data_IF_258254141846
#
_entry.id   IF_258254141846
#
_cell.length_a   1.000
_cell.length_b   1.000
_cell.length_c   1.000
_cell.angle_alpha   90.00
_cell.angle_beta   90.00
_cell.angle_gamma   90.00
#
_symmetry.space_group_name_H-M   'P 1'
#
loop_
_entity.id
_entity.type
_entity.pdbx_description
1 polymer ?
#
# COMPACT_ATOMS: atom_id res chain seq x y z
N UNK A 1 -21.87 11.64 -9.67
CA UNK A 1 -21.14 11.02 -9.00
C UNK A 1 -19.61 11.48 -8.60
N UNK A 2 -19.16 11.94 -7.69
CA UNK A 2 -17.51 12.46 -7.31
C UNK A 2 -16.72 11.51 -8.34
N UNK A 3 -15.69 12.34 -8.55
CA UNK A 3 -14.40 11.71 -9.31
C UNK A 3 -13.33 11.57 -8.77
N UNK A 4 -12.80 10.56 -8.61
CA UNK A 4 -11.92 10.00 -7.93
C UNK A 4 -10.21 9.69 -8.85
N UNK A 5 -9.00 10.48 -8.56
CA UNK A 5 -8.19 9.67 -9.64
C UNK A 5 -7.42 8.58 -8.99
N UNK A 6 -7.18 7.15 -9.21
CA UNK A 6 -6.01 6.53 -8.38
C UNK A 6 -4.96 6.03 -9.28
N UNK A 7 -4.15 6.33 -8.73
CA UNK A 7 -2.99 5.71 -9.61
C UNK A 7 -2.19 4.43 -8.91
N UNK A 8 -1.61 3.30 -9.85
CA UNK A 8 -1.28 2.18 -9.28
C UNK A 8 -2.14 1.48 -9.50
N UNK A 9 -2.99 1.35 -9.72
CA UNK A 9 -4.83 0.67 -9.65
C UNK A 9 -3.78 -0.81 -10.35
N UNK A 10 -3.15 -0.95 -10.84
CA UNK A 10 -2.70 -2.25 -11.13
C UNK A 10 -1.98 -3.05 -9.91
N UNK A 11 -1.40 -2.58 -9.01
CA UNK A 11 -0.82 -3.12 -7.72
C UNK A 11 -1.65 -3.63 -6.88
N UNK A 12 -0.69 -4.41 -5.77
CA UNK A 12 -2.21 -4.75 -5.32
C UNK A 12 -2.66 -4.57 -4.41
N UNK A 13 -2.16 -3.25 -3.61
CA UNK A 13 -3.07 -2.04 -2.82
C UNK A 13 -4.38 -1.22 -3.99
N UNK A 14 -3.38 -1.20 -5.28
CA UNK A 14 -4.68 0.15 -5.77
C UNK A 14 -5.80 -1.24 -6.53
N UNK A 15 -5.52 -2.18 -7.06
CA UNK A 15 -6.52 -3.48 -7.56
C UNK A 15 -7.74 -3.21 -6.46
N UNK A 16 -7.11 -3.83 -5.69
CA UNK A 16 -8.09 -3.66 -4.21
C UNK A 16 -9.05 -2.69 -4.14
N UNK A 17 -8.83 -1.39 -3.87
CA UNK A 17 -9.58 -0.13 -3.91
C UNK A 17 -9.87 0.24 -5.38
N UNK A 18 -9.27 -0.42 -6.22
CA UNK A 18 -10.17 -0.05 -7.36
C UNK A 18 -11.29 -0.74 -7.74
N UNK A 19 -11.70 -1.74 -7.09
CA UNK A 19 -12.83 -2.68 -6.88
C UNK A 19 -13.75 -2.06 -6.18
N UNK A 20 -13.35 -1.28 -5.10
CA UNK A 20 -14.68 -0.45 -4.13
C UNK A 20 -14.90 1.02 -4.58
N UNK A 21 -13.75 1.57 -5.45
CA UNK A 21 -14.33 3.11 -6.12
C UNK A 21 -15.29 2.74 -7.02
N UNK A 22 -15.04 1.82 -7.67
CA UNK A 22 -16.28 1.52 -9.20
C UNK A 22 -17.36 1.47 -8.73
N UNK A 23 -17.74 0.83 -7.63
CA UNK A 23 -19.11 1.18 -7.34
C UNK A 23 -19.80 2.81 -6.73
N UNK A 24 -18.61 3.32 -5.81
CA UNK A 24 -19.14 4.50 -5.75
C UNK A 24 -18.85 6.13 -6.45
N UNK A 25 -18.07 5.89 -7.21
CA UNK A 25 -17.08 6.82 -7.74
C UNK A 25 -17.05 6.58 -9.73
N UNK A 26 -16.89 7.68 -10.16
CA UNK A 26 -16.33 8.01 -11.36
C UNK A 26 -14.60 7.97 -11.03
N UNK A 27 -13.82 7.28 -11.50
CA UNK A 27 -13.02 6.68 -11.64
C UNK A 27 -12.06 6.97 -12.02
N UNK A 28 -10.73 7.86 -12.52
CA UNK A 28 -9.96 7.60 -13.09
C UNK A 28 -9.06 6.64 -13.14
N UNK A 29 -7.87 5.98 -14.02
CA UNK A 29 -7.05 5.59 -13.55
C UNK A 29 -5.60 6.48 -14.58
N UNK A 30 -4.39 6.22 -14.27
CA UNK A 30 -3.30 6.43 -14.76
C UNK A 30 -2.78 5.38 -15.05
N UNK A 31 -2.39 5.01 -16.25
CA UNK A 31 -1.37 3.77 -16.70
C UNK A 31 -0.44 4.53 -17.71
N UNK A 32 0.78 3.43 -17.91
CA UNK A 32 1.83 3.41 -19.38
C UNK A 32 1.69 2.80 -20.17
N UNK A 33 0.60 1.50 -19.74
CA UNK A 33 -0.26 0.55 -20.83
C UNK A 33 -1.35 1.20 -21.18
N UNK A 34 -1.56 0.48 -22.10
CA UNK A 34 -3.12 0.80 -22.77
C UNK A 34 -4.15 0.05 -22.59
N UNK A 35 -3.37 -1.20 -22.16
CA UNK A 35 -4.45 -1.88 -21.70
C UNK A 35 -4.29 -2.60 -20.14
N UNK A 36 -5.96 -2.44 -19.60
CA UNK A 36 -6.04 -3.05 -18.49
C UNK A 36 -5.96 -4.67 -18.61
N UNK A 37 -5.86 -5.62 -17.54
CA UNK A 37 -6.44 -6.88 -17.47
C UNK A 37 -7.50 -6.50 -17.25
N UNK A 38 -7.99 -8.19 -18.39
CA UNK A 38 -9.17 -8.32 -18.57
C UNK A 38 -10.45 -8.58 -17.12
N UNK A 39 -9.64 -8.40 -16.26
CA UNK A 39 -10.70 -8.58 -14.67
C UNK A 39 -10.85 -7.25 -14.12
N UNK A 40 -10.87 -5.80 -14.88
CA UNK A 40 -11.39 -4.67 -14.53
C UNK A 40 -12.62 -4.45 -15.15
N UNK A 41 -13.79 -4.13 -14.43
CA UNK A 41 -15.34 -3.69 -14.73
C UNK A 41 -15.37 -2.52 -15.65
N UNK A 42 -14.75 -2.88 -17.13
CA UNK A 42 -14.79 -1.50 -18.07
C UNK A 42 -15.15 -0.38 -18.22
N UNK A 43 -16.81 -0.53 -17.70
CA UNK A 43 -17.47 0.30 -17.80
C UNK A 43 -17.85 1.61 -17.29
N UNK A 44 -16.77 1.88 -15.74
CA UNK A 44 -16.77 3.03 -15.09
C UNK A 44 -15.77 3.00 -14.94
N UNK A 45 -14.46 3.22 -15.73
CA UNK A 45 -13.22 3.48 -15.58
C UNK A 45 -12.69 4.43 -16.74
N UNK A 46 -11.98 5.77 -16.83
CA UNK A 46 -11.59 6.84 -17.28
C UNK A 46 -9.87 6.37 -17.71
N UNK A 47 -9.53 5.96 -18.54
CA UNK A 47 -7.93 5.78 -18.74
C UNK A 47 -7.51 6.71 -19.22
N UNK A 48 -6.15 7.28 -18.09
CA UNK A 48 -5.53 8.33 -19.14
C UNK A 48 -4.05 7.42 -19.16
N UNK A 49 -3.81 7.31 -20.22
CA UNK A 49 -2.37 6.76 -20.73
C UNK A 49 -1.44 8.14 -21.16
N UNK A 50 -0.25 7.70 -20.80
CA UNK A 50 1.02 8.61 -21.17
C UNK A 50 2.32 8.26 -21.75
N UNK A 51 3.13 8.90 -22.43
CA UNK A 51 4.29 8.19 -23.06
C UNK A 51 5.26 8.99 -22.33
N UNK A 52 5.14 10.44 -21.71
CA UNK A 52 5.69 11.77 -20.91
C UNK A 52 4.96 12.29 -19.92
N UNK A 53 6.16 12.48 -18.77
CA UNK A 53 5.90 13.16 -17.86
C UNK A 53 4.90 14.84 -18.39
N UNK A 54 5.57 15.41 -19.36
CA UNK A 54 4.44 16.23 -19.98
C UNK A 54 3.48 16.19 -20.58
N UNK A 55 3.44 15.35 -21.00
CA UNK A 55 2.23 14.56 -21.59
C UNK A 55 0.76 14.34 -20.50
N UNK A 56 1.69 13.76 -19.70
CA UNK A 56 0.68 13.75 -18.63
C UNK A 56 -0.28 14.89 -17.46
N UNK A 57 1.00 15.96 -17.42
CA UNK A 57 0.99 17.69 -16.79
C UNK A 57 0.00 17.76 -17.98
N UNK A 58 -0.22 17.71 -19.29
CA UNK A 58 -1.08 18.39 -19.74
C UNK A 58 -2.56 17.98 -20.27
N UNK A 59 -2.38 16.68 -20.11
CA UNK A 59 -3.83 16.01 -19.74
C UNK A 59 -4.52 15.95 -18.14
N UNK A 60 -3.21 16.16 -17.27
CA UNK A 60 -4.26 16.34 -15.75
C UNK A 60 -4.79 18.00 -15.57
N UNK A 61 -3.63 19.02 -16.34
CA UNK A 61 -4.49 20.77 -16.06
C UNK A 61 -5.86 20.50 -16.97
N UNK A 62 -6.67 19.51 -17.40
CA UNK A 62 -7.78 19.67 -18.17
C UNK A 62 -8.97 18.48 -17.56
N UNK A 63 -8.43 18.28 -16.47
CA UNK A 63 -9.34 17.69 -15.06
C UNK A 63 -9.98 18.07 -14.43
N UNK A 64 -11.01 17.86 -14.08
CA UNK A 64 -11.74 18.46 -12.79
C UNK A 64 -11.92 16.88 -11.78
N UNK A 65 -11.27 16.75 -10.84
CA UNK A 65 -11.49 15.82 -9.36
C UNK A 65 -11.53 16.26 -8.26
N UNK A 66 -12.74 15.92 -7.90
CA UNK A 66 -13.03 15.90 -6.42
C UNK A 66 -11.49 14.78 -5.34
N UNK A 67 -11.11 13.98 -5.65
CA UNK A 67 -10.08 12.80 -4.76
C UNK A 67 -9.00 12.54 -5.40
N UNK A 68 -8.27 12.64 -5.16
CA UNK A 68 -6.87 11.43 -5.78
C UNK A 68 -6.21 10.79 -4.47
N UNK A 69 -6.02 9.13 -4.73
CA UNK A 69 -5.60 8.20 -4.03
C UNK A 69 -4.39 7.54 -4.69
N UNK A 70 -3.21 8.11 -4.36
CA UNK A 70 -1.70 8.10 -4.73
C UNK A 70 -1.41 6.53 -3.90
N UNK A 71 -1.44 5.00 -5.01
CA UNK A 71 -0.89 3.94 -4.63
C UNK A 71 0.65 3.80 -5.25
N UNK A 72 0.33 4.41 -6.32
CA UNK A 72 1.92 4.39 -7.21
C UNK A 72 3.20 4.18 -6.81
N UNK A 73 3.82 2.78 -6.88
CA UNK A 73 5.25 3.31 -6.40
C UNK A 73 5.88 2.01 -7.28
N UNK A 74 7.47 2.24 -7.13
CA UNK A 74 8.48 1.16 -7.47
C UNK A 74 8.85 0.44 -5.80
N UNK A 75 8.61 -1.02 -5.61
CA UNK A 75 9.01 -1.56 -4.09
C UNK A 75 10.27 -2.63 -4.78
N UNK A 76 11.09 -2.49 -4.29
CA UNK A 76 12.23 -3.15 -4.13
C UNK A 76 12.60 -3.38 -2.64
N UNK A 77 13.11 -4.39 -2.31
CA UNK A 77 13.76 -5.05 -0.72
C UNK A 77 15.32 -4.53 -1.08
N UNK A 78 15.90 -5.01 -1.35
CA UNK A 78 17.19 -5.00 -2.05
C UNK A 78 17.49 -3.74 -3.53
N UNK A 79 18.41 -2.81 -3.52
CA UNK A 79 17.70 -2.34 -4.87
C UNK A 79 19.81 -2.41 -5.50
N UNK A 80 18.99 -2.15 -6.96
CA UNK A 80 20.79 -2.51 -7.29
C UNK A 80 20.99 -1.01 -7.97
N UNK A 81 21.94 -0.60 -8.78
CA UNK A 81 22.14 0.78 -9.92
C UNK A 81 20.71 0.88 -10.89
N UNK A 82 19.72 0.15 -11.52
CA UNK A 82 19.04 0.26 -12.22
C UNK A 82 17.69 0.24 -12.10
N UNK A 83 17.67 0.29 -10.41
CA UNK A 83 16.67 0.55 -10.00
C UNK A 83 16.10 2.12 -9.58
N UNK A 84 17.48 2.76 -9.31
CA UNK A 84 17.71 4.07 -9.12
C UNK A 84 16.56 4.83 -9.49
N UNK A 85 16.75 5.05 -11.19
CA UNK A 85 15.86 5.73 -11.64
C UNK A 85 14.12 4.92 -12.13
N UNK A 86 14.32 4.41 -11.50
CA UNK A 86 12.90 3.58 -11.63
C UNK A 86 12.26 3.81 -10.12
N UNK A 87 13.20 3.84 -9.00
CA UNK A 87 12.45 4.77 -7.56
C UNK A 87 12.50 6.10 -7.80
N UNK A 88 13.45 6.78 -8.81
CA UNK A 88 13.18 8.10 -8.75
C UNK A 88 11.83 8.27 -9.81
N UNK A 89 11.52 7.83 -10.82
CA UNK A 89 11.04 8.15 -11.83
C UNK A 89 9.60 7.82 -11.02
N UNK A 90 8.61 6.63 -10.51
CA UNK A 90 7.73 6.26 -9.81
C UNK A 90 7.50 6.48 -8.23
N UNK A 91 8.55 7.04 -7.59
CA UNK A 91 8.14 7.11 -6.49
C UNK A 91 8.09 8.75 -6.02
N UNK A 92 8.87 9.61 -6.64
CA UNK A 92 9.03 10.65 -6.82
C UNK A 92 8.20 11.91 -7.36
N UNK A 93 9.00 11.66 -8.71
CA UNK A 93 8.90 12.26 -10.16
C UNK A 93 7.27 12.29 -10.84
N UNK A 94 6.83 11.00 -10.48
CA UNK A 94 5.40 10.71 -11.01
C UNK A 94 4.55 11.53 -9.96
N UNK A 95 4.30 11.07 -8.75
CA UNK A 95 4.06 12.33 -7.66
C UNK A 95 4.07 13.71 -7.77
N UNK A 96 5.16 14.04 -8.06
CA UNK A 96 5.11 15.53 -8.28
C UNK A 96 4.15 15.81 -9.02
N UNK A 97 4.33 15.73 -11.05
CA UNK A 97 3.72 16.07 -11.48
C UNK A 97 1.97 15.68 -11.15
N UNK A 98 1.52 14.98 -10.18
CA UNK A 98 0.55 14.76 -10.00
C UNK A 98 0.19 16.16 -8.82
N UNK A 99 1.00 16.45 -8.09
CA UNK A 99 1.04 17.21 -6.91
C UNK A 99 0.76 18.37 -7.65
N UNK A 100 1.42 19.11 -8.64
CA UNK A 100 1.56 20.36 -8.85
C UNK A 100 0.21 20.70 -9.66
N UNK A 101 -0.28 19.60 -10.08
CA UNK A 101 -2.34 19.85 -10.81
C UNK A 101 -3.00 19.58 -9.71
N UNK A 102 -2.77 19.53 -8.33
CA UNK A 102 -3.79 19.59 -7.68
C UNK A 102 -4.82 20.64 -7.88
N UNK A 103 -4.32 21.81 -7.60
CA UNK A 103 -5.34 23.01 -7.54
C UNK A 103 -6.23 22.96 -8.99
N UNK A 104 -5.49 22.98 -10.27
CA UNK A 104 -5.74 23.39 -11.19
C UNK A 104 -6.85 22.00 -11.43
N UNK A 105 -6.92 20.94 -11.08
CA UNK A 105 -8.13 19.50 -10.77
C UNK A 105 -9.23 19.89 -10.21
N UNK A 106 -8.91 20.84 -8.97
CA UNK A 106 -10.26 21.00 -7.77
C UNK A 106 -10.11 20.34 -6.68
N UNK A 107 -8.58 19.30 -6.44
CA UNK A 107 -8.70 18.14 -5.47
C UNK A 107 -9.49 19.00 -4.00
N UNK A 108 -10.02 17.96 -3.33
CA UNK A 108 -10.26 18.03 -2.27
C UNK A 108 -9.46 17.24 -1.34
N UNK A 109 -9.39 16.58 -1.57
CA UNK A 109 -8.79 15.54 -0.53
C UNK A 109 -7.37 14.52 -1.53
N UNK A 110 -6.12 14.73 -0.86
CA UNK A 110 -4.80 13.71 -1.45
C UNK A 110 -4.50 12.98 -0.57
N UNK A 111 -4.86 11.44 -1.03
CA UNK A 111 -4.43 9.97 0.45
C UNK A 111 -2.95 9.52 -0.32
N UNK A 112 -2.18 9.69 0.49
CA UNK A 112 -0.65 8.65 -0.10
C UNK A 112 -0.63 7.71 1.12
N UNK A 113 0.06 6.31 0.74
CA UNK A 113 0.40 5.54 1.37
C UNK A 113 1.93 5.93 1.63
N UNK A 114 2.38 5.69 2.95
CA UNK A 114 3.96 5.49 3.80
C UNK A 114 3.88 4.18 4.02
N UNK A 115 5.21 4.04 4.59
CA UNK A 115 5.38 2.65 5.03
C UNK A 115 6.20 2.70 6.83
N UNK A 116 5.95 2.04 7.62
CA UNK A 116 6.17 1.94 8.91
C UNK A 116 8.21 1.68 8.58
N UNK A 117 8.39 1.13 7.92
CA UNK A 117 9.80 1.30 7.34
C UNK A 117 11.14 2.75 6.83
N UNK A 118 10.00 3.66 7.28
CA UNK A 118 10.47 4.91 7.15
C UNK A 118 11.17 5.21 8.25
N UNK A 119 11.07 4.59 9.43
CA UNK A 119 11.09 4.67 11.19
C UNK A 119 11.69 3.32 11.54
N UNK A 120 12.53 2.40 10.85
CA UNK A 120 12.60 1.16 11.21
C UNK A 120 13.03 1.33 12.68
N UNK A 121 12.76 -0.08 13.13
CA UNK A 121 12.82 -0.43 14.65
C UNK A 121 12.10 0.97 15.74
N UNK A 122 11.10 1.38 15.47
CA UNK A 122 10.49 2.68 16.21
C UNK A 122 11.48 3.83 16.05
N UNK A 123 12.74 3.87 15.09
CA UNK A 123 13.78 5.05 14.85
C UNK A 123 13.46 5.85 14.48
N UNK A 124 13.11 7.51 14.37
CA UNK A 124 13.22 8.73 13.52
C UNK A 124 13.87 8.20 12.29
N UNK A 125 13.90 8.04 11.25
CA UNK A 125 14.36 8.45 10.12
C UNK A 125 15.77 7.51 9.46
N UNK A 126 15.38 6.31 10.92
CA UNK A 126 15.97 5.39 10.62
C UNK A 126 15.32 4.40 9.31
N UNK A 127 15.71 4.51 7.88
CA UNK A 127 15.50 3.71 6.68
C UNK A 127 16.14 1.91 6.91
N UNK A 128 15.06 1.54 6.35
CA UNK A 128 14.70 -0.10 6.66
C UNK A 128 15.86 -0.23 5.01
N UNK A 129 15.67 0.54 3.71
CA UNK A 129 16.33 0.41 3.31
C UNK A 129 15.49 1.70 2.26
N UNK A 130 16.74 1.63 0.59
CA UNK A 130 16.45 2.63 -0.20
C UNK A 130 14.92 3.46 -0.46
N UNK A 131 14.25 2.05 -0.83
CA UNK A 131 12.55 2.57 -0.84
C UNK A 131 12.20 3.52 0.33
N UNK A 132 11.67 2.82 1.52
CA UNK A 132 11.61 3.96 2.83
C UNK A 132 12.09 5.08 2.98
N UNK A 133 13.29 5.39 2.03
CA UNK A 133 13.94 6.61 2.26
C UNK A 133 13.35 7.37 0.95
N UNK A 134 13.09 6.76 0.36
CA UNK A 134 12.04 7.53 -1.28
C UNK A 134 10.96 8.10 -0.92
N UNK A 135 10.03 7.11 -0.01
CA UNK A 135 8.68 7.20 0.75
C UNK A 135 9.03 8.36 1.53
N UNK A 136 9.66 8.76 2.80
CA UNK A 136 10.20 9.70 3.14
C UNK A 136 10.41 10.96 2.63
N UNK A 137 11.25 10.95 1.88
CA UNK A 137 11.25 11.87 0.45
C UNK A 137 9.73 13.10 -0.15
N UNK A 138 9.35 11.73 -0.26
CA UNK A 138 8.08 12.06 -0.90
C UNK A 138 7.37 12.53 -0.07
N UNK A 139 7.11 12.18 0.80
CA UNK A 139 6.39 12.99 2.41
C UNK A 139 7.04 14.70 2.31
N UNK A 140 7.86 14.95 2.36
CA UNK A 140 8.53 16.17 2.63
C UNK A 140 7.97 16.83 1.35
N UNK A 141 8.03 16.62 0.02
CA UNK A 141 7.13 17.66 -0.82
C UNK A 141 6.19 17.52 -0.81
N UNK A 142 5.25 16.61 0.19
CA UNK A 142 3.75 16.77 0.16
C UNK A 142 3.77 17.68 1.03
N UNK A 143 4.61 18.09 1.93
CA UNK A 143 4.67 19.02 3.15
C UNK A 143 5.21 20.62 2.29
N UNK A 144 5.50 20.22 1.45
CA UNK A 144 5.56 21.66 0.47
C UNK A 144 4.49 21.65 -0.20
N UNK A 145 3.58 20.90 -0.73
CA UNK A 145 2.29 20.99 -1.52
C UNK A 145 1.27 21.63 -0.14
N UNK A 146 1.21 21.21 0.68
CA UNK A 146 0.38 21.57 1.91
C UNK A 146 0.49 23.12 1.47
N UNK A 147 1.23 23.79 1.54
CA UNK A 147 1.06 25.66 1.92
C UNK A 147 0.48 25.99 0.88
N UNK A 148 1.19 24.84 -0.83
CA UNK A 148 0.52 25.48 -2.32
C UNK A 148 -0.92 24.94 -2.11
N UNK A 149 -1.38 24.26 -2.53
CA UNK A 149 -2.50 23.81 -3.02
C UNK A 149 -3.88 23.66 -1.65
N UNK A 150 -3.80 24.91 -0.75
CA UNK A 150 -4.61 25.48 0.54
C UNK A 150 -6.16 24.33 0.13
N UNK A 151 -6.55 24.42 -0.74
CA UNK A 151 -8.46 23.94 -0.79
C UNK A 151 -8.07 22.15 -0.64
N UNK A 152 -6.80 22.12 -0.81
CA UNK A 152 -6.60 20.46 -0.62
C UNK A 152 -6.15 19.56 0.60
N UNK A 153 -6.74 18.85 1.30
CA UNK A 153 -6.86 18.19 2.40
C UNK A 153 -5.79 17.20 2.08
N UNK A 154 -4.78 17.22 2.74
CA UNK A 154 -3.50 15.70 2.51
C UNK A 154 -3.51 15.00 3.48
N UNK A 155 -3.42 13.32 3.26
CA UNK A 155 -3.17 12.26 4.42
C UNK A 155 -2.33 11.47 4.21
N UNK A 156 -1.52 10.92 4.88
CA UNK A 156 -0.18 9.85 4.49
C UNK A 156 -0.60 9.00 5.13
N UNK A 157 -0.75 7.54 5.19
CA UNK A 157 -1.12 6.65 5.48
C UNK A 157 0.17 5.60 5.53
N UNK A 158 0.62 5.27 7.09
CA UNK A 158 1.75 4.72 7.25
C UNK A 158 1.07 3.37 7.43
N UNK A 159 1.77 2.87 6.46
CA UNK A 159 1.16 1.27 6.67
C UNK A 159 2.03 -0.10 7.06
N UNK A 160 2.05 -0.91 7.73
CA UNK A 160 2.91 -1.83 8.40
C UNK A 160 2.83 -3.11 7.11
N UNK A 161 3.66 -4.01 7.36
CA UNK A 161 3.55 -4.84 6.19
C UNK A 161 1.82 -5.65 5.62
N UNK A 162 1.56 -5.55 4.73
CA UNK A 162 0.15 -6.39 4.04
C UNK A 162 -0.11 -7.68 3.49
N UNK A 163 -1.54 -8.16 3.61
CA UNK A 163 -0.99 -9.42 3.00
C UNK A 163 -2.43 -9.06 2.51
N UNK A 164 -3.34 -10.36 1.49
CA UNK A 164 -4.48 -10.35 1.03
C UNK A 164 -4.56 -11.11 -0.33
N UNK A 165 -5.79 -11.25 -0.91
CA UNK A 165 -6.24 -12.88 -1.41
C UNK A 165 -5.55 -12.73 -3.13
N UNK A 166 -5.44 -11.56 -3.55
CA UNK A 166 -4.51 -11.45 -4.97
C UNK A 166 -2.98 -10.98 -4.66
N UNK A 167 -2.33 -11.08 -3.20
CA UNK A 167 -1.05 -10.95 -3.38
C UNK A 167 -0.16 -11.57 -4.54
N UNK A 168 0.68 -11.41 -5.42
CA UNK A 168 1.70 -11.64 -5.91
C UNK A 168 2.96 -11.61 -5.45
N UNK A 169 3.09 -10.51 -4.30
CA UNK A 169 4.34 -9.66 -4.13
C UNK A 169 5.40 -11.27 -3.20
N UNK A 170 6.28 -11.10 -3.29
CA UNK A 170 7.34 -12.21 -2.48
C UNK A 170 7.24 -11.79 -0.88
N UNK A 171 5.99 -11.64 -0.12
CA UNK A 171 5.96 -11.32 1.38
C UNK A 171 5.54 -12.59 1.58
N UNK A 172 6.06 -12.55 3.04
CA UNK A 172 5.68 -13.75 3.95
C UNK A 172 4.54 -14.55 3.66
N UNK A 173 3.82 -14.15 3.89
CA UNK A 173 2.29 -14.76 4.14
C UNK A 173 1.70 -15.10 2.74
N UNK A 174 2.24 -14.42 1.36
CA UNK A 174 1.84 -15.11 0.38
C UNK A 174 3.46 -16.00 -0.05
N UNK A 175 4.32 -16.00 0.50
CA UNK A 175 5.14 -16.81 0.08
C UNK A 175 4.61 -18.21 1.47
N UNK A 176 4.52 -18.35 1.72
CA UNK A 176 3.80 -19.47 2.86
C UNK A 176 2.50 -20.02 1.95
N UNK A 177 1.61 -19.06 1.30
CA UNK A 177 0.60 -19.55 0.55
C UNK A 177 0.97 -20.30 -0.40
N UNK A 178 1.93 -20.02 -1.05
CA UNK A 178 2.30 -20.43 -2.43
C UNK A 178 3.00 -21.72 -2.34
N UNK A 179 4.04 -21.76 -1.18
CA UNK A 179 4.95 -22.80 -0.83
C UNK A 179 3.99 -24.13 -0.39
N UNK A 180 2.55 -23.47 0.17
CA UNK A 180 1.85 -24.38 1.10
C UNK A 180 1.29 -25.15 -0.37
N UNK A 181 0.47 -24.70 -1.15
CA UNK A 181 -0.11 -25.54 -2.20
C UNK A 181 1.42 -26.25 -3.22
N UNK A 182 1.98 -25.75 -3.32
CA UNK A 182 3.05 -26.31 -4.48
C UNK A 182 4.33 -27.36 -3.09
N UNK A 183 3.62 -27.84 -2.19
CA UNK A 183 4.89 -28.52 -0.96
C UNK A 183 6.02 -28.48 -1.32
N UNK A 184 6.24 -26.95 -1.45
CA UNK A 184 7.39 -26.41 -1.13
C UNK A 184 8.64 -25.73 0.17
N UNK A 185 9.37 -26.16 0.66
CA UNK A 185 9.55 -25.40 1.94
C UNK A 185 9.99 -24.10 1.77
N UNK A 186 9.80 -23.63 3.01
CA UNK A 186 9.99 -21.79 2.94
C UNK A 186 11.11 -21.67 4.26
N UNK A 187 12.02 -20.84 3.57
CA UNK A 187 12.90 -20.40 4.53
C UNK A 187 12.39 -19.32 5.01
N UNK A 188 12.31 -18.98 6.53
CA UNK A 188 12.04 -18.23 7.46
C UNK A 188 13.44 -17.97 8.28
N UNK A 189 13.40 -16.17 8.06
CA UNK A 189 14.86 -15.79 9.35
C UNK A 189 15.07 -16.06 10.56
N UNK A 190 14.22 -16.34 11.40
CA UNK A 190 13.65 -16.87 12.75
C UNK A 190 12.42 -17.41 12.91
N UNK A 191 12.65 -17.96 14.00
CA UNK A 191 11.21 -18.87 14.66
C UNK A 191 11.01 -17.68 15.79
N UNK A 192 11.64 -17.14 16.10
CA UNK A 192 11.08 -16.13 16.90
C UNK A 192 10.51 -14.82 16.37
N UNK A 193 10.17 -14.91 14.53
CA UNK A 193 9.40 -13.75 14.29
C UNK A 193 8.05 -13.28 14.11
N UNK A 194 8.03 -11.90 14.67
CA UNK A 194 7.09 -11.42 15.09
C UNK A 194 6.97 -9.95 14.16
N UNK A 195 5.66 -10.00 13.64
CA UNK A 195 5.31 -9.15 11.99
C UNK A 195 3.97 -8.48 12.50
N UNK A 196 3.86 -7.44 12.54
CA UNK A 196 2.35 -6.50 11.93
C UNK A 196 2.41 -6.55 10.81
N UNK A 197 0.89 -7.87 10.72
CA UNK A 197 0.36 -7.80 9.89
C UNK A 197 -0.98 -7.43 9.35
N UNK A 198 -1.03 -6.52 8.09
CA UNK A 198 -2.75 -6.02 8.04
C UNK A 198 -3.50 -6.55 6.39
N UNK A 199 -4.55 -7.23 6.69
CA UNK A 199 -5.18 -7.02 5.01
C UNK A 199 -5.27 -5.85 4.56
N UNK A 200 -5.17 -6.36 3.35
CA UNK A 200 -5.58 -4.97 2.33
C UNK A 200 -7.06 -4.19 2.43
N UNK A 201 -8.51 -5.24 2.47
CA UNK A 201 -8.98 -4.96 2.69
C UNK A 201 -9.38 -3.75 4.61
N UNK A 202 -8.84 -3.82 4.58
CA UNK A 202 -8.92 -3.48 6.42
C UNK A 202 -8.19 -1.78 6.00
N UNK A 203 -7.61 -1.70 4.39
CA UNK A 203 -6.73 -0.42 4.38
C UNK A 203 -7.95 0.53 3.60
N UNK A 204 -8.44 -0.56 2.63
CA UNK A 204 -9.80 0.20 2.28
C UNK A 204 -10.82 0.46 2.79
N UNK A 205 -11.04 0.11 4.11
CA UNK A 205 -12.17 0.79 5.29
C UNK A 205 -11.22 1.52 5.87
N UNK A 206 -10.12 1.79 5.89
CA UNK A 206 -9.81 3.50 6.60
C UNK A 206 -9.62 4.25 4.99
N UNK A 207 -9.88 3.71 3.75
CA UNK A 207 -9.47 5.34 2.77
C UNK A 207 -10.68 5.33 2.62
N UNK A 208 -12.03 4.46 2.67
CA UNK A 208 -13.44 4.84 2.50
C UNK A 208 -13.65 6.05 3.38
N UNK A 209 -13.17 5.33 5.36
CA UNK A 209 -13.14 6.86 6.12
C UNK A 209 -13.02 7.95 6.04
N UNK A 210 -11.75 8.26 5.21
CA UNK A 210 -11.40 9.39 5.01
C UNK A 210 -11.84 10.14 3.65
N UNK A 211 -12.83 9.10 3.13
CA UNK A 211 -13.32 9.63 1.57
C UNK A 211 -14.23 10.78 1.82
N UNK A 212 -15.42 9.69 2.62
CA UNK A 212 -16.65 10.03 3.24
C UNK A 212 -16.54 10.93 4.15
N UNK A 213 -16.37 10.44 5.55
CA UNK A 213 -16.26 11.60 6.77
C UNK A 213 -15.29 12.87 6.62
N UNK A 214 -15.22 13.79 8.12
CA UNK A 214 -14.55 15.23 8.27
C UNK A 214 -13.76 13.99 9.17
N UNK A 215 -12.64 13.78 8.35
CA UNK A 215 -11.09 13.56 9.39
C UNK A 215 -10.33 14.50 8.96
N UNK A 216 -9.63 15.00 9.92
CA UNK A 216 -8.56 16.03 10.22
C UNK A 216 -7.36 15.56 9.56
N UNK A 217 -6.72 16.55 8.44
CA UNK A 217 -5.50 15.96 7.40
C UNK A 217 -4.43 15.52 8.98
N UNK A 218 -3.63 14.15 8.44
CA UNK A 218 -2.46 14.07 9.24
C UNK A 218 -1.58 12.75 8.66
N UNK A 219 -0.81 12.76 9.35
CA UNK A 219 -0.02 11.05 9.26
C UNK A 219 -0.66 10.23 10.14
N UNK A 220 -1.25 9.63 9.31
CA UNK A 220 -1.94 8.34 10.55
C UNK A 220 -1.51 7.02 10.44
N UNK A 221 -1.11 5.68 10.98
CA UNK A 221 -0.77 4.73 10.97
C UNK A 221 -1.72 3.55 10.96
N UNK A 222 -1.92 2.99 10.05
CA UNK A 222 -2.64 1.98 9.77
C UNK A 222 -1.92 0.73 10.17
N UNK A 223 -2.95 -0.02 11.27
CA UNK A 223 -1.75 -1.15 12.00
C UNK A 223 -2.49 -2.10 12.66
N UNK A 224 -2.41 -3.51 12.83
CA UNK A 224 -2.59 -4.15 13.58
C UNK A 224 -2.34 -3.70 14.98
N UNK A 225 -3.56 -4.08 16.24
CA UNK A 225 -2.98 -3.83 17.39
C UNK A 225 -2.29 -4.63 18.11
N UNK A 226 -1.59 -5.54 17.18
CA UNK A 226 -0.55 -6.21 18.01
C UNK A 226 0.13 -7.25 16.61
N UNK A 227 1.57 -7.70 17.01
CA UNK A 227 1.99 -8.35 16.37
C UNK A 227 1.95 -10.06 16.46
N UNK A 228 2.40 -10.65 15.05
CA UNK A 228 1.95 -12.04 14.78
C UNK A 228 3.47 -12.78 15.06
N UNK A 229 3.48 -13.90 15.92
CA UNK A 229 4.41 -14.45 15.76
C UNK A 229 4.05 -15.61 14.44
N UNK A 230 5.15 -15.83 13.85
CA UNK A 230 5.14 -16.44 12.31
C UNK A 230 4.50 -17.95 12.41
N UNK A 231 5.36 -18.50 13.57
CA UNK A 231 5.35 -19.97 14.05
C UNK A 231 4.31 -20.34 14.49
N UNK A 232 3.43 -19.08 15.45
CA UNK A 232 1.75 -19.65 15.38
C UNK A 232 0.73 -19.20 14.43
N UNK A 233 1.03 -18.58 13.29
CA UNK A 233 0.24 -18.66 12.42
C UNK A 233 0.80 -20.39 11.73
N UNK A 234 2.00 -20.73 11.64
CA UNK A 234 2.21 -21.87 10.95
C UNK A 234 1.48 -22.86 11.66
N UNK A 235 1.62 -22.54 12.93
CA UNK A 235 0.93 -24.41 13.94
C UNK A 235 -0.27 -24.66 13.85
N UNK A 236 -0.96 -23.08 13.51
CA UNK A 236 -2.61 -23.02 13.17
C UNK A 236 -2.53 -23.42 12.44
N UNK A 237 -1.93 -23.69 11.02
CA UNK A 237 -2.10 -24.18 9.34
C UNK A 237 -2.04 -25.29 9.76
N UNK A 238 -1.28 -26.01 10.33
CA UNK A 238 -1.20 -26.85 10.65
C UNK A 238 -1.75 -27.97 11.42
N UNK A 239 -2.56 -27.15 12.20
CA UNK A 239 -3.19 -27.87 12.87
C UNK A 239 -5.06 -28.35 12.48
N UNK A 240 -5.24 -26.86 11.63
CA UNK A 240 -6.71 -27.15 10.87
C UNK A 240 -6.39 -27.90 9.59
N UNK A 241 -5.14 -28.32 8.81
CA UNK A 241 -4.97 -28.49 7.52
C UNK A 241 -4.31 -30.15 7.64
N UNK A 242 -4.90 -30.59 6.71
CA UNK A 242 -4.30 -32.20 6.36
C UNK A 242 -3.03 -31.90 5.73
N UNK A 243 -2.76 -30.66 5.14
CA UNK A 243 -0.79 -30.36 4.78
C UNK A 243 -0.50 -29.84 5.77
N UNK A 244 0.96 -30.15 6.11
CA UNK A 244 2.01 -29.27 6.80
C UNK A 244 2.55 -28.45 6.05
N UNK A 245 3.20 -27.11 6.67
CA UNK A 245 3.73 -26.38 5.47
C UNK A 245 5.11 -26.61 6.29
N UNK A 246 5.75 -26.76 5.48
CA UNK A 246 7.44 -27.03 5.11
C UNK A 246 8.27 -25.66 5.41
N UNK A 247 8.91 -25.67 6.87
CA UNK A 247 9.53 -24.78 7.22
C UNK A 247 11.03 -24.93 7.46
N UNK A 248 12.05 -24.15 6.85
CA UNK A 248 13.48 -24.57 7.21
C UNK A 248 13.56 -22.87 8.55
N UNK A 249 13.75 -22.92 9.51
CA UNK A 249 14.68 -21.88 10.25
C UNK A 249 15.97 -21.61 10.07
N UNK A 250 15.88 -20.33 9.91
CA UNK A 250 17.54 -19.84 10.12
C UNK A 250 18.14 -19.23 11.15
N UNK A 251 17.19 -18.81 12.10
CA UNK A 251 17.68 -18.98 13.69
C UNK A 251 16.64 -18.84 14.76
N UNK A 252 16.99 -18.72 15.49
CA UNK A 252 16.48 -18.32 17.01
C UNK A 252 16.03 -17.05 17.57
N UNK A 253 17.11 -16.22 16.57
CA UNK A 253 17.10 -15.15 17.03
C UNK A 253 15.68 -13.85 17.42
N UNK A 254 15.24 -13.55 18.79
CA UNK A 254 14.24 -12.72 19.07
C UNK A 254 14.03 -11.38 17.62
N UNK A 255 13.35 -11.74 16.68
CA UNK A 255 12.94 -10.26 16.08
C UNK A 255 11.58 -9.66 16.34
N UNK A 256 11.37 -8.52 16.73
CA UNK A 256 9.98 -8.74 16.63
C UNK A 256 9.72 -6.85 16.05
N UNK A 257 9.10 -6.75 15.15
CA UNK A 257 8.64 -5.54 14.37
C UNK A 257 8.55 -4.42 15.46
N UNK A 258 8.94 -3.64 15.64
CA UNK A 258 8.74 -2.01 16.60
C UNK A 258 8.21 -1.29 15.50
N UNK A 259 7.36 -0.26 16.00
CA UNK A 259 6.31 0.58 14.75
C UNK A 259 6.64 1.60 15.62
N UNK A 260 6.93 2.97 14.92
CA UNK A 260 7.44 4.27 15.58
C UNK A 260 5.61 5.25 15.96
N UNK A 261 5.84 5.71 17.03
CA UNK A 261 4.46 6.41 17.25
C UNK A 261 4.29 7.35 16.30
N UNK A 262 3.14 6.94 15.19
CA UNK A 262 2.12 8.06 14.32
C UNK A 262 1.18 7.88 14.98
N UNK A 263 -0.08 9.21 15.21
CA UNK A 263 -1.32 9.44 15.14
C UNK A 263 -2.32 8.23 14.58
N UNK A 264 -2.96 7.90 15.54
CA UNK A 264 -3.67 6.41 15.04
C UNK A 264 -5.08 7.79 14.10
N UNK A 265 -5.75 6.73 13.36
CA UNK A 265 -6.72 6.76 12.38
C UNK A 265 -8.06 6.23 13.50
N UNK A 266 -8.94 7.52 14.45
CA UNK A 266 -10.09 7.76 14.67
C UNK A 266 -10.86 6.98 13.98
N UNK A 267 -11.91 6.04 14.67
CA UNK A 267 -12.97 5.56 14.33
C UNK A 267 -12.65 4.37 13.53
N UNK A 268 -11.50 3.87 13.31
CA UNK A 268 -10.87 2.34 12.47
C UNK A 268 -10.42 1.88 13.34
N UNK A 269 -10.18 0.45 13.06
CA UNK A 269 -10.15 -0.77 14.00
C UNK A 269 -9.77 -1.93 12.76
N UNK A 270 -8.85 -2.96 12.59
CA UNK A 270 -8.74 -3.99 11.41
C UNK A 270 -9.40 -4.84 12.29
N UNK A 271 -10.30 -5.56 11.03
CA UNK A 271 -11.42 -6.11 11.17
C UNK A 271 -11.16 -7.58 10.57
N UNK A 272 -10.64 -7.45 9.95
CA UNK A 272 -9.53 -8.34 8.34
C UNK A 272 -8.73 -9.19 8.62
N UNK A 273 -7.97 -8.37 10.01
CA UNK A 273 -6.48 -9.16 10.20
C UNK A 273 -6.31 -9.65 11.02
N UNK A 274 -6.94 -10.60 11.97
CA UNK A 274 -7.03 -11.62 12.69
C UNK A 274 -6.14 -12.93 12.24
N UNK A 275 -5.64 -13.82 12.78
CA UNK A 275 -4.88 -14.81 12.55
C UNK A 275 -5.87 -15.87 11.64
N UNK A 276 -7.10 -16.08 12.32
CA UNK A 276 -7.68 -16.91 11.29
C UNK A 276 -7.86 -16.49 9.82
N UNK A 277 -8.19 -15.13 9.81
CA UNK A 277 -8.44 -14.61 8.46
C UNK A 277 -7.05 -15.05 7.66
N UNK A 278 -5.32 -14.90 8.48
CA UNK A 278 -4.27 -15.50 7.65
C UNK A 278 -4.41 -16.93 7.28
N UNK A 279 -4.92 -17.47 8.36
CA UNK A 279 -4.56 -18.95 8.37
C UNK A 279 -6.08 -19.64 7.38
N UNK A 280 -6.79 -18.76 7.04
CA UNK A 280 -7.69 -19.30 5.91
C UNK A 280 -6.79 -18.94 4.53
N UNK A 281 -6.13 -17.68 4.59
CA UNK A 281 -5.84 -17.47 3.06
C UNK A 281 -4.65 -18.33 2.65
N UNK A 282 -4.05 -19.19 3.77
CA UNK A 282 -2.81 -19.62 3.28
C UNK A 282 -3.54 -20.82 3.40
N UNK A 283 -5.11 -21.58 3.63
CA UNK A 283 -5.14 -22.70 3.21
C UNK A 283 -5.81 -22.71 1.69
N UNK A 284 -6.79 -21.50 1.62
CA UNK A 284 -7.35 -21.72 0.33
C UNK A 284 -6.48 -21.59 -0.96
#
# INVERSE_FOLDING_TARGET
MKKILLTGATGFLGSELLKSFTLQYDVYIITRHKSLNKNFPKKKIKIISYKTFGELNKKLIRLKLDYVVHCATHYVKQHNFDDLEKLNKSNILFGNVILENLNNMGVKKFINFSTVWENYDAKKENFFNLYAAYKNSFNSIINFYKKKAKKTQFYSLVISDTFGEFDVRKKIINTLRINFKKNKVTNIISKNLSLNLLNVKDIEVAVNLILKRKIKPNHYVLKNTKNFLIANIIGRVNKVSNKKIRVKWLSRQKINEKIYRYKKLSNWKPTKSRIQDIVDLIIK
#
